data_IF_708995634839
#
_entry.id   IF_708995634839
#
_cell.length_a   1.000
_cell.length_b   1.000
_cell.length_c   1.000
_cell.angle_alpha   90.00
_cell.angle_beta   90.00
_cell.angle_gamma   90.00
#
_symmetry.space_group_name_H-M   'P 1'
#
loop_
_entity.id
_entity.type
_entity.pdbx_description
1 polymer ?
#
# COMPACT_ATOMS: atom_id res chain seq x y z
N UNK A 1 -15.24 -15.34 52.39
CA UNK A 1 -15.89 -16.10 50.78
C UNK A 1 -15.85 -14.71 49.36
N UNK A 2 -15.14 -14.06 49.55
CA UNK A 2 -15.63 -12.83 48.39
C UNK A 2 -14.26 -12.23 47.36
N UNK A 3 -13.24 -11.77 48.58
CA UNK A 3 -12.03 -11.39 48.01
C UNK A 3 -11.55 -12.93 46.71
N UNK A 4 -11.39 -13.98 47.11
CA UNK A 4 -10.81 -15.07 46.20
C UNK A 4 -11.69 -15.05 45.07
N UNK A 5 -13.00 -14.72 45.01
CA UNK A 5 -13.66 -14.46 43.72
C UNK A 5 -13.57 -13.12 42.75
N UNK A 6 -13.04 -12.32 43.35
CA UNK A 6 -13.44 -11.01 43.19
C UNK A 6 -12.05 -11.19 42.22
N UNK A 7 -10.65 -11.46 42.85
CA UNK A 7 -9.35 -11.77 42.26
C UNK A 7 -9.35 -12.87 41.19
N UNK A 8 -10.12 -14.11 41.15
CA UNK A 8 -10.53 -14.34 40.06
C UNK A 8 -11.18 -13.96 38.82
N UNK A 9 -12.03 -13.44 39.17
CA UNK A 9 -12.87 -12.78 37.93
C UNK A 9 -11.89 -11.81 37.52
N UNK A 10 -10.98 -10.86 38.05
CA UNK A 10 -10.40 -9.68 37.52
C UNK A 10 -8.69 -10.25 36.90
N UNK A 11 -8.62 -11.48 37.19
CA UNK A 11 -7.81 -12.23 36.04
C UNK A 11 -8.38 -12.77 34.69
N UNK A 12 -9.49 -12.79 34.99
CA UNK A 12 -10.49 -13.82 33.51
C UNK A 12 -10.63 -12.36 32.60
N UNK A 13 -10.54 -11.36 33.62
CA UNK A 13 -10.55 -10.25 32.32
C UNK A 13 -9.73 -9.67 32.04
N UNK A 14 -8.28 -10.02 31.77
CA UNK A 14 -7.05 -9.77 31.58
C UNK A 14 -6.98 -10.11 29.98
N UNK A 15 -7.23 -9.39 29.44
CA UNK A 15 -7.20 -10.16 28.01
C UNK A 15 -5.73 -8.57 27.48
N UNK A 16 -4.97 -9.83 27.25
CA UNK A 16 -3.49 -9.32 26.69
C UNK A 16 -3.66 -8.42 25.49
N UNK A 17 -4.04 -7.42 24.95
CA UNK A 17 -3.86 -6.30 23.58
C UNK A 17 -2.60 -6.40 23.00
N UNK A 18 -2.13 -8.06 22.60
CA UNK A 18 -1.11 -8.11 22.01
C UNK A 18 -0.91 -7.36 20.34
N UNK A 19 -0.69 -5.97 20.45
CA UNK A 19 -0.30 -5.52 18.79
C UNK A 19 0.18 -6.39 18.08
N UNK A 20 -0.43 -7.10 17.29
CA UNK A 20 0.33 -8.08 16.20
C UNK A 20 1.20 -7.01 15.20
N UNK A 21 2.03 -7.33 15.06
CA UNK A 21 3.42 -6.64 14.26
C UNK A 21 2.43 -6.43 12.86
N UNK A 22 2.98 -5.07 12.07
CA UNK A 22 2.60 -5.68 10.88
C UNK A 22 3.50 -6.67 9.57
N UNK A 23 2.52 -6.92 8.57
CA UNK A 23 3.39 -7.95 7.62
C UNK A 23 4.10 -7.11 6.73
N UNK A 24 5.02 -7.33 6.16
CA UNK A 24 5.66 -7.30 4.93
C UNK A 24 4.70 -6.84 4.10
N UNK A 25 4.46 -5.59 3.28
CA UNK A 25 3.65 -5.43 1.78
C UNK A 25 3.46 -6.38 1.10
N UNK A 26 2.22 -7.34 0.66
CA UNK A 26 1.90 -7.96 -0.55
C UNK A 26 1.51 -7.50 -1.74
N UNK A 27 2.36 -6.84 -3.22
CA UNK A 27 1.63 -5.90 -3.94
C UNK A 27 0.26 -6.62 -4.49
N UNK A 28 0.16 -7.66 -4.14
CA UNK A 28 -1.52 -8.31 -5.22
C UNK A 28 -2.21 -7.80 -4.26
N UNK A 29 -2.23 -7.85 -2.53
CA UNK A 29 -3.42 -8.10 -1.94
C UNK A 29 -3.51 -6.73 -1.19
N UNK A 30 -2.05 -6.17 -1.09
CA UNK A 30 -1.94 -4.85 0.04
C UNK A 30 -2.32 -3.72 -0.57
N UNK A 31 -2.67 -3.72 -1.92
CA UNK A 31 -2.60 -2.65 -3.34
C UNK A 31 -4.26 -1.90 -3.60
N UNK A 32 -4.25 -1.19 -3.28
CA UNK A 32 -5.91 -0.80 -3.88
C UNK A 32 -5.29 -1.04 -5.62
N UNK A 33 -5.72 -2.11 -6.46
CA UNK A 33 -5.72 -2.10 -8.01
C UNK A 33 -6.84 -0.96 -8.46
N UNK A 34 -7.82 -0.79 -7.93
CA UNK A 34 -8.85 0.01 -8.49
C UNK A 34 -8.43 1.15 -8.26
N UNK A 35 -7.65 1.39 -7.94
CA UNK A 35 -7.05 3.34 -7.62
C UNK A 35 -5.82 3.39 -9.08
N UNK A 36 -5.70 2.14 -9.70
CA UNK A 36 -4.90 2.30 -10.74
C UNK A 36 -5.92 2.79 -12.03
N UNK A 37 -7.10 3.08 -11.72
CA UNK A 37 -8.08 3.48 -12.80
C UNK A 37 -8.30 4.64 -12.87
N UNK A 38 -8.73 5.34 -14.11
CA UNK A 38 -8.88 4.52 -15.57
C UNK A 38 -7.75 4.20 -16.27
N UNK A 39 -7.27 2.83 -16.45
CA UNK A 39 -6.50 2.20 -17.73
C UNK A 39 -7.10 2.48 -18.70
N UNK A 40 -6.23 3.37 -19.75
CA UNK A 40 -6.31 3.36 -21.50
C UNK A 40 -5.13 2.64 -22.40
N UNK A 41 -5.84 2.03 -22.92
CA UNK A 41 -4.80 1.36 -24.08
C UNK A 41 -5.42 1.65 -25.16
N UNK A 42 -3.81 2.77 -26.02
CA UNK A 42 -4.50 2.69 -27.89
C UNK A 42 -5.55 3.93 -27.78
N UNK A 43 -5.65 4.58 -26.55
CA UNK A 43 -6.93 5.42 -26.97
C UNK A 43 -8.57 4.83 -26.43
N UNK A 44 -8.55 3.78 -26.04
CA UNK A 44 -9.50 2.56 -25.34
C UNK A 44 -9.77 2.39 -23.81
N UNK A 45 -10.71 2.97 -22.99
CA UNK A 45 -10.78 2.75 -21.50
C UNK A 45 -11.20 1.56 -21.62
N UNK A 46 -10.15 0.33 -20.90
CA UNK A 46 -10.66 -1.10 -20.91
C UNK A 46 -11.64 -0.97 -18.96
N UNK A 47 -11.81 0.59 -18.45
CA UNK A 47 -12.29 0.26 -16.92
C UNK A 47 -13.28 1.05 -17.11
N UNK A 48 -14.60 0.61 -17.66
CA UNK A 48 -15.70 1.10 -17.94
C UNK A 48 -16.63 2.13 -16.86
N UNK A 49 -16.40 1.56 -15.26
CA UNK A 49 -16.99 2.77 -14.81
C UNK A 49 -16.13 3.84 -14.14
N UNK A 50 -14.74 4.07 -14.76
CA UNK A 50 -14.06 5.35 -14.23
C UNK A 50 -13.92 6.18 -15.71
N UNK A 51 -14.12 7.28 -15.24
CA UNK A 51 -14.33 8.61 -16.46
C UNK A 51 -12.83 9.01 -16.38
N UNK A 52 -11.79 8.86 -17.42
CA UNK A 52 -10.33 9.47 -17.76
C UNK A 52 -11.00 11.17 -18.54
N UNK A 53 -9.92 11.69 -17.93
CA UNK A 53 -10.24 13.49 -18.42
C UNK A 53 -8.72 13.41 -19.80
N UNK A 54 -8.06 12.62 -19.22
CA UNK A 54 -7.00 12.42 -20.23
C UNK A 54 -7.49 11.24 -21.78
N UNK A 55 -7.47 12.55 -22.94
CA UNK A 55 -7.78 11.16 -24.59
C UNK A 55 -6.37 11.17 -24.73
N UNK A 56 -5.66 10.03 -25.04
CA UNK A 56 -4.83 9.63 -26.13
C UNK A 56 -5.87 9.44 -27.07
N UNK A 57 -5.22 9.72 -28.66
CA UNK A 57 -6.48 9.50 -30.07
C UNK A 57 -5.31 8.58 -30.63
N UNK A 58 -4.53 8.20 -30.17
CA UNK A 58 -3.02 7.11 -30.95
C UNK A 58 -3.21 6.33 -30.80
N UNK A 59 -3.23 5.38 -31.77
CA UNK A 59 -3.18 3.62 -31.82
C UNK A 59 -1.62 3.59 -31.09
N UNK A 60 -0.93 3.71 -31.98
CA UNK A 60 0.58 3.58 -32.16
C UNK A 60 1.57 4.78 -31.46
N UNK A 61 2.87 4.60 -31.12
CA UNK A 61 3.74 5.39 -30.62
C UNK A 61 4.69 5.61 -31.23
N UNK A 62 5.84 5.87 -31.43
CA UNK A 62 6.97 5.93 -32.03
C UNK A 62 8.44 6.67 -31.03
N UNK A 63 9.36 5.87 -29.99
CA UNK A 63 9.88 6.52 -29.36
C UNK A 63 11.14 6.94 -30.29
N UNK A 64 11.84 8.33 -30.04
CA UNK A 64 13.13 8.29 -30.60
C UNK A 64 14.22 6.94 -29.93
N UNK A 65 14.80 7.03 -30.94
CA UNK A 65 16.02 5.54 -31.09
C UNK A 65 16.85 5.15 -32.37
N UNK A 66 17.55 4.71 -32.42
CA UNK A 66 17.69 3.69 -33.65
C UNK A 66 18.19 2.35 -33.13
N UNK A 67 17.39 1.23 -34.02
CA UNK A 67 16.33 1.42 -34.15
C UNK A 67 15.18 2.16 -33.71
N UNK A 68 13.94 3.20 -34.60
CA UNK A 68 13.35 3.56 -33.48
C UNK A 68 12.11 2.31 -33.05
N UNK A 69 11.54 2.99 -31.99
CA UNK A 69 11.16 1.57 -30.83
C UNK A 69 9.41 2.18 -30.99
N UNK A 70 8.77 0.95 -31.91
CA UNK A 70 7.35 1.01 -31.90
C UNK A 70 6.53 0.90 -30.47
N UNK A 71 5.67 1.35 -30.01
CA UNK A 71 4.86 0.80 -29.13
C UNK A 71 3.70 1.39 -28.86
N UNK A 72 2.80 1.10 -27.80
CA UNK A 72 0.91 1.31 -27.76
C UNK A 72 1.60 1.60 -26.32
N UNK A 73 0.80 3.14 -27.06
CA UNK A 73 0.50 4.29 -25.49
C UNK A 73 -0.35 3.71 -24.66
N UNK A 74 -0.07 3.46 -23.27
CA UNK A 74 -0.96 3.31 -22.48
C UNK A 74 -1.18 4.12 -21.07
N UNK A 75 -2.12 4.72 -20.92
CA UNK A 75 -1.88 5.43 -19.17
C UNK A 75 -3.17 4.64 -18.33
N UNK A 76 -2.31 5.41 -16.92
CA UNK A 76 -3.14 4.60 -15.78
C UNK A 76 -2.01 5.78 -14.39
N UNK A 77 -3.03 5.38 -13.42
CA UNK A 77 -2.26 6.37 -12.39
C UNK A 77 -1.56 5.35 -11.51
N UNK A 78 -0.38 5.37 -11.68
CA UNK A 78 0.94 4.64 -11.05
C UNK A 78 1.34 5.15 -9.79
N UNK A 79 1.32 4.26 -9.09
CA UNK A 79 2.03 4.49 -7.68
C UNK A 79 3.29 4.78 -8.02
N UNK A 80 3.49 5.67 -7.80
CA UNK A 80 5.04 6.37 -7.62
C UNK A 80 6.08 6.12 -6.15
N UNK A 81 5.00 5.98 -5.49
CA UNK A 81 5.81 5.84 -3.50
C UNK A 81 4.80 5.44 -2.79
N UNK A 82 5.68 4.78 -1.83
CA UNK A 82 5.51 4.19 -0.37
C UNK A 82 5.48 4.95 0.77
N UNK A 83 4.61 4.97 1.42
CA UNK A 83 5.25 6.33 2.78
C UNK A 83 4.58 5.42 3.70
N UNK A 84 5.64 5.31 4.19
CA UNK A 84 5.49 4.70 5.81
C UNK A 84 5.07 5.48 7.14
N UNK A 85 3.74 5.32 7.71
CA UNK A 85 3.39 5.87 8.94
C UNK A 85 3.69 5.20 10.13
N UNK A 86 4.31 5.72 10.95
CA UNK A 86 4.73 4.94 11.92
C UNK A 86 4.59 5.86 13.77
N UNK A 87 4.14 5.45 14.91
CA UNK A 87 4.49 6.07 16.19
C UNK A 87 5.48 6.04 16.60
N UNK A 88 6.36 4.66 16.33
CA UNK A 88 7.90 4.61 16.95
C UNK A 88 8.44 4.99 16.11
N UNK A 89 9.71 5.93 16.63
CA UNK A 89 10.88 6.08 15.46
C UNK A 89 11.72 4.66 15.56
N UNK A 90 12.00 4.58 13.86
CA UNK A 90 12.94 3.90 12.82
C UNK A 90 12.27 2.27 13.34
N UNK A 91 10.64 2.54 13.48
CA UNK A 91 9.96 0.83 12.79
C UNK A 91 9.04 1.23 11.66
N UNK A 92 9.73 -0.19 11.24
CA UNK A 92 9.73 0.11 9.29
C UNK A 92 8.50 -1.03 9.09
N UNK A 93 7.45 -0.37 9.02
CA UNK A 93 5.83 -1.06 9.17
C UNK A 93 5.52 -1.60 7.97
N UNK A 94 6.08 -1.38 6.68
CA UNK A 94 5.70 -1.95 5.47
C UNK A 94 7.08 -3.14 5.14
N UNK A 95 8.17 -3.10 6.24
CA UNK A 95 8.89 -4.56 6.05
C UNK A 95 8.40 -5.19 7.26
N UNK A 96 7.04 -5.35 7.35
CA UNK A 96 7.13 -6.14 8.50
C UNK A 96 7.34 -6.23 10.12
N UNK A 97 6.73 -4.32 10.64
CA UNK A 97 7.55 -4.35 11.47
C UNK A 97 8.41 -4.13 12.29
N UNK A 98 9.73 -4.50 11.26
CA UNK A 98 11.43 -4.54 11.93
C UNK A 98 11.78 -2.90 12.23
N UNK A 99 12.33 -3.13 13.14
CA UNK A 99 12.33 -1.74 14.21
C UNK A 99 14.18 -2.11 13.49
N UNK A 100 14.51 -0.53 13.36
CA UNK A 100 15.93 -0.26 12.76
C UNK A 100 16.50 0.16 13.96
N UNK A 101 16.34 0.43 15.31
CA UNK A 101 17.12 1.61 15.73
C UNK A 101 15.92 1.65 17.28
N UNK A 102 16.56 2.73 17.72
CA UNK A 102 16.01 2.47 19.58
C UNK A 102 14.86 3.45 19.26
N UNK A 103 13.94 3.55 19.95
CA UNK A 103 12.85 5.34 19.69
C UNK A 103 13.75 5.93 20.89
N UNK A 104 14.84 5.57 21.86
CA UNK A 104 14.69 6.48 22.80
C UNK A 104 16.48 7.05 22.61
N UNK A 105 16.69 7.58 21.53
CA UNK A 105 17.91 7.89 20.83
C UNK A 105 17.68 9.38 20.52
N UNK A 106 17.63 10.23 21.55
CA UNK A 106 17.05 11.57 21.53
C UNK A 106 18.70 12.20 20.89
N UNK A 107 18.88 12.76 19.54
CA UNK A 107 20.22 13.59 19.37
C UNK A 107 20.42 15.01 19.95
#
# INVERSE_FOLDING_TARGET
>A
MGILKYLLYTCLFSINLFAKDSSFINPITDVCWECLFPITISGVNVTPDSKDFSKNNSFYCFCAGTPPKAGIPMTFWEPAKLIDVTRHAYKLVGLGGVSVGEEGIKR
#
